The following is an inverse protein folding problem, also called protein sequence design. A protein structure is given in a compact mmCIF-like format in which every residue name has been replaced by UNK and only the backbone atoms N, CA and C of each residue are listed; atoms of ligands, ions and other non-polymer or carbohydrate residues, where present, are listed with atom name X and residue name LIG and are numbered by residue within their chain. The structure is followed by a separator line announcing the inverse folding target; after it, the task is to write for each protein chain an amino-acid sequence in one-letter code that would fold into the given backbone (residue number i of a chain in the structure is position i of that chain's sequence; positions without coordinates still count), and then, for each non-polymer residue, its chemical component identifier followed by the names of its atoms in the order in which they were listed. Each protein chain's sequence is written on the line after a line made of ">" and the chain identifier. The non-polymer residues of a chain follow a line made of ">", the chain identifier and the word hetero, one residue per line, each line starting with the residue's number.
data_IF_630877802132
#
_entry.id   IF_630877802132
#
_cell.length_a   1.000
_cell.length_b   1.000
_cell.length_c   1.000
_cell.angle_alpha   90.00
_cell.angle_beta   90.00
_cell.angle_gamma   90.00
#
_symmetry.space_group_name_H-M   'P 1'
#
loop_
_entity.id
_entity.type
_entity.pdbx_description
1 polymer ?
#
# COMPACT_ATOMS: atom_id res chain seq x y z
N UNK A 1 -0.67 -18.60 10.21
CA UNK A 1 -1.47 -18.01 11.18
C UNK A 1 -1.80 -16.53 10.42
N UNK A 2 -3.63 -16.54 10.32
CA UNK A 2 -4.07 -15.51 9.78
C UNK A 2 -3.92 -14.42 10.12
N UNK A 3 -3.47 -13.34 9.35
CA UNK A 3 -3.93 -11.85 10.24
C UNK A 3 -5.13 -11.45 9.76
N UNK A 4 -6.29 -11.51 10.75
CA UNK A 4 -7.07 -11.02 10.65
C UNK A 4 -7.28 -9.44 10.77
N UNK A 5 -7.72 -8.54 9.92
CA UNK A 5 -6.91 -7.26 9.31
C UNK A 5 -8.34 -7.01 9.96
N UNK A 6 -8.98 -7.34 10.47
CA UNK A 6 -9.90 -6.46 11.29
C UNK A 6 -9.88 -5.74 12.86
N UNK A 7 -8.40 -6.40 13.33
CA UNK A 7 -7.96 -6.04 14.60
C UNK A 7 -7.36 -5.24 15.02
N UNK A 8 -7.35 -3.90 14.08
CA UNK A 8 -6.51 -2.66 14.30
C UNK A 8 -7.36 -2.34 15.50
N UNK A 9 -8.14 -2.86 16.40
CA UNK A 9 -8.68 -2.22 17.79
C UNK A 9 -8.11 -2.40 19.08
N UNK A 10 -6.48 -2.86 18.39
CA UNK A 10 -5.78 -3.72 19.78
C UNK A 10 -4.73 -2.75 20.38
N UNK A 11 -5.53 -2.05 21.19
CA UNK A 11 -4.19 -0.40 21.90
C UNK A 11 -3.03 -1.02 22.05
N UNK A 12 -2.52 -2.44 21.91
CA UNK A 12 -1.39 -2.45 22.26
C UNK A 12 -0.35 -2.46 20.75
N UNK A 13 -1.32 -2.73 19.73
CA UNK A 13 -0.89 -2.34 18.45
C UNK A 13 -0.67 -1.14 18.09
N UNK A 14 -1.55 0.13 18.31
CA UNK A 14 -1.66 1.37 18.06
C UNK A 14 -0.36 1.80 19.28
N UNK A 15 -0.34 1.64 20.34
CA UNK A 15 1.10 1.67 21.48
C UNK A 15 2.35 1.34 20.76
N UNK A 16 2.31 0.07 19.80
CA UNK A 16 3.75 -0.39 18.94
C UNK A 16 3.80 0.99 18.11
N UNK A 17 3.01 1.15 17.32
CA UNK A 17 2.98 2.44 16.34
C UNK A 17 3.42 3.51 16.66
N UNK A 18 2.89 3.89 17.25
CA UNK A 18 3.55 5.19 18.13
C UNK A 18 4.56 5.36 18.71
N UNK A 19 5.01 4.22 19.52
CA UNK A 19 6.36 3.71 19.74
C UNK A 19 7.79 4.04 18.85
N UNK A 20 7.48 3.50 17.73
CA UNK A 20 8.20 2.90 16.21
C UNK A 20 8.28 4.67 15.48
N UNK A 21 7.35 4.97 15.68
CA UNK A 21 7.14 6.50 15.02
C UNK A 21 7.73 7.73 16.43
N UNK A 22 8.25 7.82 17.42
CA UNK A 22 8.25 8.77 18.20
C UNK A 22 9.92 8.68 18.17
N UNK A 23 10.58 6.74 18.11
CA UNK A 23 11.56 6.70 17.85
C UNK A 23 12.67 7.02 16.52
N UNK A 24 11.42 7.00 15.21
CA UNK A 24 11.84 7.27 13.95
C UNK A 24 12.04 8.78 13.99
N UNK A 25 11.04 10.13 14.79
CA UNK A 25 11.35 11.41 14.68
C UNK A 25 12.75 11.90 15.59
N UNK A 26 13.51 10.71 16.37
CA UNK A 26 14.54 11.01 16.91
C UNK A 26 15.41 11.03 16.34
N UNK A 27 15.69 9.89 15.17
CA UNK A 27 17.25 9.72 14.29
C UNK A 27 17.05 10.90 13.55
N UNK A 28 16.17 12.26 13.20
CA UNK A 28 16.38 13.08 12.02
C UNK A 28 16.16 12.61 10.76
N UNK A 29 15.44 11.72 10.15
CA UNK A 29 16.00 10.95 9.23
C UNK A 29 14.04 11.26 8.47
N UNK A 30 14.54 11.13 7.09
CA UNK A 30 13.82 11.32 6.33
C UNK A 30 12.84 10.04 6.34
N UNK A 31 11.62 10.07 6.50
CA UNK A 31 10.79 8.71 6.85
C UNK A 31 9.55 8.53 5.60
N UNK A 32 9.52 7.69 5.34
CA UNK A 32 8.77 7.34 4.13
C UNK A 32 8.08 5.92 4.78
N UNK A 33 6.59 6.08 4.97
CA UNK A 33 5.37 4.99 5.40
C UNK A 33 4.76 4.84 3.68
N UNK A 34 4.55 3.84 3.83
CA UNK A 34 3.66 3.26 2.06
C UNK A 34 2.91 2.84 2.93
N UNK A 35 1.68 3.09 2.43
CA UNK A 35 0.52 2.23 2.96
C UNK A 35 0.16 1.16 2.01
N UNK A 36 -0.58 -0.05 2.72
CA UNK A 36 -0.50 -1.19 1.93
C UNK A 36 -1.66 -0.75 0.55
N UNK A 37 -1.14 -1.53 -0.42
CA UNK A 37 -2.10 -1.75 -1.70
C UNK A 37 -3.76 -2.16 -0.75
N UNK A 38 -4.73 -2.79 -1.80
CA UNK A 38 -5.65 -3.24 -1.44
C UNK A 38 -5.62 -4.82 -1.00
N UNK A 39 -5.92 -5.50 -0.41
CA UNK A 39 -5.76 -6.72 0.02
C UNK A 39 -7.53 -7.36 0.17
N UNK A 40 -7.18 -8.67 -0.71
CA UNK A 40 -8.01 -9.35 -0.60
C UNK A 40 -8.05 -11.05 0.19
N UNK A 41 -9.13 -11.17 0.40
CA UNK A 41 -9.23 -12.46 1.55
C UNK A 41 -9.39 -13.82 0.58
N UNK A 42 -9.03 -14.21 -0.41
CA UNK A 42 -9.04 -14.62 -1.40
C UNK A 42 -7.74 -14.97 -2.28
N UNK A 43 -7.49 -16.24 -2.55
CA UNK A 43 -6.00 -16.48 -2.92
C UNK A 43 -6.37 -16.09 -4.59
N UNK A 44 -6.06 -15.08 -4.81
CA UNK A 44 -6.39 -14.24 -6.07
C UNK A 44 -5.81 -14.85 -7.79
N UNK A 45 -4.62 -15.38 -7.40
CA UNK A 45 -4.24 -16.15 -8.10
C UNK A 45 -4.75 -17.61 -8.71
N UNK A 46 -5.34 -18.12 -7.64
CA UNK A 46 -5.61 -19.62 -7.63
C UNK A 46 -7.03 -19.37 -8.66
N UNK A 47 -7.72 -18.23 -8.10
CA UNK A 47 -9.28 -17.69 -8.56
C UNK A 47 -9.49 -17.33 -10.12
N UNK A 48 -8.16 -16.58 -9.86
CA UNK A 48 -8.43 -15.88 -11.73
C UNK A 48 -7.78 -17.47 -12.95
N UNK A 49 -6.94 -18.18 -12.27
CA UNK A 49 -6.69 -19.24 -13.11
C UNK A 49 -7.89 -20.02 -12.97
N UNK A 50 -9.00 -20.58 -12.25
CA UNK A 50 -9.96 -21.07 -12.28
C UNK A 50 -10.94 -20.26 -13.29
N UNK A 51 -11.13 -19.12 -13.01
CA UNK A 51 -12.16 -18.55 -14.18
C UNK A 51 -11.73 -18.51 -15.67
N UNK A 52 -10.38 -18.47 -15.29
CA UNK A 52 -9.30 -18.66 -17.17
C UNK A 52 -9.73 -19.85 -17.57
N UNK A 53 -9.43 -20.78 -16.57
CA UNK A 53 -9.75 -22.74 -17.06
C UNK A 53 -11.15 -22.62 -17.47
N UNK A 54 -12.37 -22.28 -16.15
CA UNK A 54 -13.18 -22.93 -16.99
C UNK A 54 -14.35 -21.88 -17.72
N UNK A 55 -13.53 -20.77 -18.63
CA UNK A 55 -14.39 -20.24 -19.33
C UNK A 55 -15.26 -19.17 -18.87
N UNK A 56 -15.37 -18.68 -17.55
CA UNK A 56 -16.24 -17.93 -17.12
C UNK A 56 -15.51 -16.75 -16.65
N UNK A 57 -15.77 -15.51 -17.14
CA UNK A 57 -15.26 -14.50 -16.54
C UNK A 57 -15.69 -14.05 -15.08
N UNK A 58 -15.23 -14.34 -14.23
CA UNK A 58 -15.44 -14.00 -12.66
C UNK A 58 -14.85 -12.39 -12.76
N UNK A 59 -15.34 -11.44 -11.92
CA UNK A 59 -15.33 -10.26 -11.47
C UNK A 59 -14.49 -10.23 -10.39
N UNK A 60 -13.36 -10.68 -10.35
CA UNK A 60 -12.36 -10.83 -9.17
C UNK A 60 -11.95 -9.22 -8.52
N UNK A 61 -12.90 -8.40 -9.05
CA UNK A 61 -12.28 -7.05 -8.03
C UNK A 61 -13.35 -7.06 -7.01
N UNK A 62 -12.64 -6.12 -5.58
CA UNK A 62 -13.22 -5.83 -5.04
C UNK A 62 -14.09 -4.40 -4.98
N UNK A 63 -14.98 -4.19 -4.69
CA UNK A 63 -15.87 -3.36 -4.53
C UNK A 63 -15.21 -2.31 -3.97
N UNK A 64 -16.07 -0.84 -4.49
CA UNK A 64 -15.84 0.14 -4.45
C UNK A 64 -15.40 0.47 -2.95
N UNK A 65 -16.96 0.38 -2.23
CA UNK A 65 -17.44 0.28 -0.56
C UNK A 65 -15.82 -0.11 -0.03
N UNK A 66 -15.70 -1.86 -0.20
CA UNK A 66 -14.83 -2.47 0.24
C UNK A 66 -12.81 -1.34 0.26
N UNK A 67 -12.78 -1.16 -0.90
CA UNK A 67 -11.52 -0.55 -1.12
C UNK A 67 -11.72 0.79 0.08
N UNK A 68 -13.12 1.56 -0.31
CA UNK A 68 -13.08 2.78 0.38
C UNK A 68 -12.94 2.34 2.36
N UNK A 69 -13.35 1.17 2.19
CA UNK A 69 -13.49 0.52 4.06
C UNK A 69 -11.95 0.32 4.56
N UNK A 70 -11.22 -0.25 3.63
CA UNK A 70 -9.65 0.04 3.48
C UNK A 70 -9.04 1.09 3.57
N UNK A 71 -9.43 1.66 2.95
CA UNK A 71 -8.45 2.74 2.79
C UNK A 71 -8.75 4.10 4.12
N UNK A 72 -9.94 4.46 4.52
CA UNK A 72 -10.05 4.78 5.48
C UNK A 72 -9.72 4.24 7.40
N UNK A 73 -9.53 3.07 7.07
CA UNK A 73 -9.10 2.53 8.01
C UNK A 73 -7.22 2.76 8.14
N UNK A 74 -6.72 2.62 7.17
CA UNK A 74 -5.10 2.95 6.79
C UNK A 74 -5.42 4.65 7.03
N UNK A 75 -6.17 5.49 6.72
CA UNK A 75 -6.49 6.52 6.99
C UNK A 75 -6.39 7.57 8.42
N UNK A 76 -7.69 6.25 9.07
CA UNK A 76 -7.18 6.86 10.40
C UNK A 76 -6.03 6.29 11.76
N UNK A 77 -5.64 5.35 10.80
CA UNK A 77 -4.24 5.43 11.68
C UNK A 77 -3.34 6.59 11.41
N UNK A 78 -3.08 6.98 10.11
CA UNK A 78 -2.03 7.73 9.92
C UNK A 78 -2.63 9.37 9.75
N UNK A 79 -3.73 9.44 9.88
CA UNK A 79 -4.20 10.89 10.26
C UNK A 79 -3.57 11.35 11.74
N UNK A 80 -3.63 10.30 12.67
CA UNK A 80 -3.00 11.11 14.12
C UNK A 80 -1.63 10.68 14.22
N UNK A 81 -0.88 10.61 13.14
CA UNK A 81 0.80 10.82 12.56
C UNK A 81 0.88 11.93 11.91
N UNK A 82 -0.05 12.42 11.29
CA UNK A 82 0.09 13.55 10.03
C UNK A 82 1.61 14.84 10.82
N UNK A 83 2.64 14.20 10.84
CA UNK A 83 3.48 15.62 10.68
C UNK A 83 4.44 15.78 9.72
N UNK A 84 4.85 17.04 9.96
CA UNK A 84 5.67 17.40 7.88
C UNK A 84 7.19 16.35 8.48
N UNK A 85 7.51 15.67 8.94
CA UNK A 85 8.83 14.77 8.84
C UNK A 85 8.82 13.38 7.92
N UNK A 86 6.77 13.08 8.40
CA UNK A 86 6.84 11.75 7.53
C UNK A 86 6.11 12.11 6.60
N UNK A 87 6.44 11.28 5.53
CA UNK A 87 6.25 11.15 4.19
C UNK A 87 4.98 9.85 4.19
N UNK A 88 3.63 9.84 3.83
CA UNK A 88 2.79 8.96 3.44
C UNK A 88 2.96 8.53 1.33
N UNK A 89 2.80 7.10 1.44
CA UNK A 89 2.97 6.87 0.19
C UNK A 89 1.88 5.83 0.09
N UNK A 90 0.61 6.71 -0.94
CA UNK A 90 -0.55 6.02 -0.98
C UNK A 90 -0.25 5.29 -2.25
N UNK A 91 -0.63 3.66 -2.15
CA UNK A 91 -0.56 2.57 -3.01
C UNK A 91 -1.77 2.00 -3.59
N UNK A 92 -3.15 2.79 -2.76
CA UNK A 92 -4.57 2.22 -3.37
C UNK A 92 -4.94 3.02 -5.22
N UNK A 93 -4.53 4.22 -5.69
CA UNK A 93 -4.36 4.62 -6.91
C UNK A 93 -3.98 3.84 -7.96
N UNK A 94 -2.68 2.99 -7.37
CA UNK A 94 -2.09 2.42 -8.56
C UNK A 94 -2.87 0.82 -9.10
N UNK A 95 -3.92 0.61 -7.41
CA UNK A 95 -4.55 -0.58 -8.19
C UNK A 95 -6.08 -0.39 -7.52
N UNK A 96 -6.61 0.75 -8.28
CA UNK A 96 -7.91 0.79 -8.79
C UNK A 96 -8.05 1.59 -9.71
N UNK A 97 -9.23 1.02 -10.10
CA UNK A 97 -10.28 2.11 -11.47
C UNK A 97 -10.74 3.28 -11.42
N UNK A 98 -11.15 3.69 -12.29
CA UNK A 98 -11.74 5.44 -11.64
C UNK A 98 -12.65 5.31 -10.95
N UNK A 99 -13.69 4.05 -11.43
CA UNK A 99 -14.65 3.95 -10.16
C UNK A 99 -14.63 3.01 -9.01
N UNK A 100 -13.31 3.18 -8.61
CA UNK A 100 -13.00 3.19 -7.24
C UNK A 100 -12.83 1.02 -6.95
N UNK A 101 -13.16 0.66 -7.84
CA UNK A 101 -12.90 -0.44 -7.96
C UNK A 101 -12.02 -0.97 -7.82
N UNK A 102 -11.21 -1.94 -7.07
CA UNK A 102 -9.67 -2.57 -7.92
C UNK A 102 -9.49 -3.01 -8.99
N UNK A 103 -8.32 -2.88 -9.06
CA UNK A 103 -7.55 -3.50 -10.28
C UNK A 103 -6.66 -4.45 -9.70
N UNK A 104 -6.89 -5.74 -9.59
CA UNK A 104 -5.92 -6.73 -9.77
C UNK A 104 -5.55 -7.34 -10.86
N UNK A 105 -5.31 -7.28 -12.11
CA UNK A 105 -5.22 -7.62 -13.08
C UNK A 105 -4.41 -6.47 -14.31
N UNK A 106 -3.35 -6.48 -15.14
CA UNK A 106 -3.77 -6.39 -16.64
C UNK A 106 -2.92 -7.00 -17.67
N UNK A 107 -2.56 -6.64 -19.11
CA UNK A 107 -2.38 -8.07 -19.83
C UNK A 107 -1.06 -8.94 -19.89
N UNK A 108 -0.52 -8.47 -18.70
CA UNK A 108 1.29 -9.20 -18.56
C UNK A 108 0.88 -10.09 -17.18
N UNK A 109 -0.15 -9.86 -16.61
CA UNK A 109 -0.46 -10.33 -15.42
C UNK A 109 -1.38 -10.19 -14.32
N UNK A 110 -1.41 -10.90 -12.90
CA UNK A 110 -2.02 -10.88 -12.35
C UNK A 110 -0.93 -9.98 -11.00
N UNK A 111 -1.31 -9.30 -10.22
CA UNK A 111 -0.71 -7.86 -9.83
C UNK A 111 -0.56 -8.71 -8.03
N UNK A 112 -1.18 -10.10 -7.70
CA UNK A 112 -0.91 -10.54 -6.12
C UNK A 112 -0.52 -11.60 -6.59
N UNK A 113 0.54 -12.40 -5.94
CA UNK A 113 0.98 -14.27 -5.58
C UNK A 113 0.37 -14.46 -4.75
N UNK A 114 -0.91 -13.72 -4.21
CA UNK A 114 -1.75 -14.16 -3.01
C UNK A 114 -3.17 -13.46 -2.50
N UNK A 115 -3.75 -13.29 -1.93
CA UNK A 115 -4.36 -12.61 -0.97
C UNK A 115 -4.17 -10.85 -0.83
N UNK A 116 -2.90 -10.77 -0.57
CA UNK A 116 -2.11 -9.70 0.53
C UNK A 116 -0.37 -9.68 0.28
N UNK A 117 0.13 -9.97 -0.91
CA UNK A 117 1.18 -10.25 -1.42
C UNK A 117 1.33 -9.43 -2.48
N UNK A 118 1.58 -8.54 -2.94
CA UNK A 118 1.96 -8.16 -4.15
C UNK A 118 2.90 -9.21 -5.19
N UNK A 119 2.89 -9.87 -6.47
CA UNK A 119 3.39 -10.33 -7.72
C UNK A 119 4.86 -9.52 -8.15
N UNK A 120 5.30 -10.24 -9.00
CA UNK A 120 5.78 -9.42 -9.75
C UNK A 120 5.66 -8.46 -10.43
N UNK A 121 4.67 -8.78 -11.25
CA UNK A 121 3.41 -7.73 -12.01
C UNK A 121 3.37 -6.57 -11.26
N UNK A 122 2.77 -7.00 -10.29
CA UNK A 122 2.26 -5.34 -8.96
C UNK A 122 3.06 -4.75 -8.13
N UNK A 123 4.34 -5.53 -8.06
CA UNK A 123 5.80 -5.01 -7.73
C UNK A 123 6.06 -3.68 -9.01
N UNK A 124 5.92 -4.40 -9.89
CA UNK A 124 5.96 -3.59 -11.11
C UNK A 124 5.31 -2.17 -11.15
N UNK A 125 4.19 -1.91 -10.74
CA UNK A 125 3.25 -1.31 -10.99
C UNK A 125 3.43 0.41 -9.62
N UNK A 126 4.10 -0.01 -9.06
CA UNK A 126 5.21 0.80 -8.04
C UNK A 126 5.95 1.64 -8.38
N UNK A 127 6.28 1.79 -9.66
CA UNK A 127 7.55 2.26 -10.03
C UNK A 127 7.49 3.69 -10.39
N UNK A 128 6.34 4.53 -10.21
CA UNK A 128 5.74 5.41 -10.77
C UNK A 128 6.45 6.11 -8.84
N UNK A 129 6.23 5.69 -7.88
CA UNK A 129 6.17 6.29 -7.11
C UNK A 129 7.40 6.16 -6.40
N UNK A 130 8.34 4.80 -6.49
CA UNK A 130 9.91 4.87 -6.47
C UNK A 130 10.36 5.97 -7.14
N UNK A 131 10.36 6.19 -8.50
CA UNK A 131 10.72 6.77 -9.19
C UNK A 131 10.77 8.43 -8.34
N UNK A 132 9.78 8.69 -7.94
CA UNK A 132 8.95 10.33 -7.16
C UNK A 132 10.38 10.45 -6.03
N UNK A 133 9.96 9.38 -5.04
CA UNK A 133 11.29 8.77 -3.95
C UNK A 133 12.74 9.09 -4.27
N UNK A 134 13.20 8.58 -4.78
CA UNK A 134 14.39 8.68 -5.47
C UNK A 134 14.35 10.42 -6.25
N UNK A 135 13.96 10.89 -6.74
CA UNK A 135 14.11 12.37 -7.36
C UNK A 135 14.49 13.19 -6.15
N UNK A 136 13.33 12.73 -5.10
CA UNK A 136 13.23 13.80 -4.16
C UNK A 136 14.82 13.47 -3.45
N UNK A 137 15.03 11.87 -3.38
CA UNK A 137 16.13 11.86 -2.25
C UNK A 137 17.58 12.53 -2.98
N UNK A 138 17.54 12.17 -4.24
CA UNK A 138 18.93 12.91 -5.25
C UNK A 138 18.37 14.41 -5.25
N UNK A 139 17.81 15.05 -4.66
CA UNK A 139 17.65 16.49 -4.96
C UNK A 139 17.88 17.36 -3.37
N UNK A 140 17.65 16.41 -2.75
CA UNK A 140 18.22 16.74 -1.17
C UNK A 140 19.60 16.47 -0.86
N UNK A 141 20.69 15.29 -1.53
CA UNK A 141 21.80 15.59 -1.65
C UNK A 141 22.86 16.01 -2.02
N UNK A 142 21.91 17.40 -3.21
CA UNK A 142 22.85 17.86 -4.14
C UNK A 142 22.40 19.70 -3.27
N UNK A 143 21.50 20.15 -2.65
CA UNK A 143 21.22 20.83 -1.19
C UNK A 143 21.60 20.88 -0.31
N UNK A 144 22.34 19.83 0.27
CA UNK A 144 23.56 19.89 1.72
C UNK A 144 24.15 21.93 1.60
N UNK A 145 23.70 22.23 2.37
CA UNK A 145 24.26 23.60 2.84
C UNK A 145 25.92 23.53 2.41
N UNK A 146 26.13 24.54 1.73
CA UNK A 146 27.94 24.75 1.30
C UNK A 146 27.96 24.88 2.76
N UNK A 147 28.48 23.98 3.84
CA UNK A 147 29.53 24.79 4.81
C UNK A 147 30.44 25.26 4.90
N UNK A 148 30.22 26.76 4.44
CA UNK A 148 31.20 27.92 4.67
C UNK A 148 30.40 28.96 5.79
#
# INVERSE_FOLDING_TARGET
>A
MFFNWHSVNDDAERSLLNNIFEKLRSVKSNVWVIKSPPVYQIDLPRFAALSDYAGMEMDLSLPADEIEHQRTFLDSLFNEWTDNEIKYLELMPLFTMPNMKSKFRNDIGIFYSDGDHLSIHGAQQLKPLVHTVMKRIKAYKIEKPSTE
#
